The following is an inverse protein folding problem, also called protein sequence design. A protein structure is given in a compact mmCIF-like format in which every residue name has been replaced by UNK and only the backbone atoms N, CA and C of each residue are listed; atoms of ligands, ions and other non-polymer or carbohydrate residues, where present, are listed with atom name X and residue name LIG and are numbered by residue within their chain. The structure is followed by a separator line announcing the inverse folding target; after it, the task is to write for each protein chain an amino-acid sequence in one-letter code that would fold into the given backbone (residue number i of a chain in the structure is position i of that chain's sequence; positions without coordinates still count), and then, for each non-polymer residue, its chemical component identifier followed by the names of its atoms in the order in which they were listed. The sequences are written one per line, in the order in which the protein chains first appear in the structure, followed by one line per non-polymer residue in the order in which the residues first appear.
data_IF_697136310495
#
_entry.id   IF_697136310495
#
_cell.length_a   1.000
_cell.length_b   1.000
_cell.length_c   1.000
_cell.angle_alpha   90.00
_cell.angle_beta   90.00
_cell.angle_gamma   90.00
#
_symmetry.space_group_name_H-M   'P 1'
#
loop_
_entity.id
_entity.type
_entity.pdbx_description
1 polymer ?
#
# COMPACT_ATOMS: atom_id res chain seq x y z
N UNK A 1 -4.89 36.21 -51.76
CA UNK A 1 -4.52 36.60 -51.14
C UNK A 1 -5.18 36.43 -49.59
N UNK A 2 -5.24 35.25 -48.79
CA UNK A 2 -5.70 35.31 -47.35
C UNK A 2 -4.77 34.85 -46.41
N UNK A 3 -5.11 36.00 -45.57
CA UNK A 3 -4.03 36.42 -44.38
C UNK A 3 -4.93 35.66 -43.17
N UNK A 4 -5.17 34.20 -42.99
CA UNK A 4 -5.70 33.70 -41.20
C UNK A 4 -4.55 34.53 -40.34
N UNK A 5 -5.88 35.47 -39.61
CA UNK A 5 -5.30 36.03 -38.39
C UNK A 5 -5.47 35.29 -37.17
N UNK A 6 -4.25 34.60 -36.29
CA UNK A 6 -4.62 34.00 -35.36
C UNK A 6 -4.60 34.82 -33.93
N UNK A 7 -5.90 34.35 -33.33
CA UNK A 7 -6.06 35.22 -32.13
C UNK A 7 -5.68 34.47 -30.99
N UNK A 8 -4.80 35.39 -30.29
CA UNK A 8 -3.87 34.89 -29.24
C UNK A 8 -4.69 35.09 -27.52
N UNK A 9 -4.81 33.55 -27.36
CA UNK A 9 -5.67 33.28 -26.38
C UNK A 9 -5.23 34.41 -24.86
N UNK A 10 -6.13 34.99 -24.67
CA UNK A 10 -5.75 35.80 -23.00
C UNK A 10 -5.49 34.55 -21.81
N UNK A 11 -4.50 34.57 -21.36
CA UNK A 11 -4.07 33.69 -20.01
C UNK A 11 -4.97 34.59 -18.74
N UNK A 12 -5.77 33.80 -17.86
CA UNK A 12 -6.08 34.64 -17.11
C UNK A 12 -5.25 33.77 -15.70
N UNK A 13 -4.75 34.99 -15.07
CA UNK A 13 -3.82 34.96 -14.03
C UNK A 13 -4.74 33.66 -13.08
N UNK A 14 -4.07 33.01 -11.88
CA UNK A 14 -4.53 31.89 -11.58
C UNK A 14 -4.95 32.63 -10.32
N UNK A 15 -5.89 32.37 -9.26
CA UNK A 15 -6.42 32.80 -7.75
C UNK A 15 -4.94 32.31 -7.15
N UNK A 16 -4.68 33.05 -6.44
CA UNK A 16 -3.98 32.51 -5.30
C UNK A 16 -5.03 31.45 -4.14
N UNK A 17 -3.75 30.78 -4.00
CA UNK A 17 -4.43 29.58 -3.22
C UNK A 17 -4.87 29.88 -1.58
N UNK A 18 -6.28 29.53 -1.22
CA UNK A 18 -6.56 29.77 0.44
C UNK A 18 -5.46 30.11 1.05
N UNK A 19 -4.46 28.93 1.00
CA UNK A 19 -3.18 28.94 2.14
C UNK A 19 -2.48 30.33 1.65
N UNK A 20 -2.72 30.61 0.65
CA UNK A 20 -1.29 32.02 -0.06
C UNK A 20 -2.01 32.75 0.63
N UNK A 21 -3.84 32.97 0.29
CA UNK A 21 -3.96 34.53 1.08
C UNK A 21 -4.08 34.14 3.08
N UNK A 22 -3.90 32.96 3.41
CA UNK A 22 -3.55 33.38 5.01
C UNK A 22 -2.50 33.27 5.16
N UNK A 23 -1.65 32.84 4.06
CA UNK A 23 0.20 33.30 5.18
C UNK A 23 -0.09 34.81 4.79
N UNK A 24 -0.83 35.46 3.87
CA UNK A 24 -0.65 36.84 3.60
C UNK A 24 -1.27 37.46 4.66
N UNK A 25 -2.06 36.89 5.40
CA UNK A 25 -3.38 38.26 6.22
C UNK A 25 -2.05 37.94 7.47
N UNK A 26 -2.02 36.43 7.82
CA UNK A 26 -1.81 36.18 9.10
C UNK A 26 0.00 35.59 9.83
N UNK A 27 1.15 35.49 8.78
CA UNK A 27 1.68 35.30 8.59
C UNK A 27 2.35 33.71 8.66
N UNK A 28 3.71 33.52 9.24
CA UNK A 28 3.96 32.37 9.45
C UNK A 28 3.59 31.68 10.98
N UNK A 29 3.73 30.15 10.87
CA UNK A 29 3.39 29.76 12.08
C UNK A 29 4.24 30.10 13.36
N UNK A 30 3.73 30.74 14.51
CA UNK A 30 4.56 31.15 15.96
C UNK A 30 5.57 30.47 16.02
N UNK A 31 6.64 31.10 16.28
CA UNK A 31 8.10 30.38 17.02
C UNK A 31 8.08 30.81 18.40
N UNK A 32 8.74 30.28 19.16
CA UNK A 32 8.85 29.76 20.66
C UNK A 32 10.39 30.62 21.17
N UNK A 33 11.31 30.66 20.13
CA UNK A 33 13.05 30.92 19.96
C UNK A 33 13.46 32.35 21.01
N UNK A 34 12.15 33.26 20.81
CA UNK A 34 12.49 34.56 21.35
C UNK A 34 12.01 34.42 22.76
N UNK A 35 11.31 33.70 23.10
CA UNK A 35 10.98 34.04 24.50
C UNK A 35 11.25 34.61 25.56
N UNK A 36 12.59 34.15 25.53
CA UNK A 36 13.89 34.51 26.73
C UNK A 36 14.08 36.28 26.74
N UNK A 37 13.63 36.60 25.71
CA UNK A 37 13.97 38.25 25.34
C UNK A 37 12.15 38.70 25.75
N UNK A 38 11.45 38.17 26.34
CA UNK A 38 10.19 38.71 26.38
C UNK A 38 10.02 38.49 27.91
N UNK A 39 8.48 39.83 28.37
CA UNK A 39 8.49 39.71 29.24
C UNK A 39 7.16 38.32 29.68
N UNK A 40 6.93 38.50 30.99
CA UNK A 40 5.27 37.02 30.93
C UNK A 40 4.30 37.70 30.61
N UNK A 41 3.99 38.80 30.33
CA UNK A 41 2.67 39.49 29.74
C UNK A 41 2.58 39.21 28.42
N UNK A 42 4.24 39.25 27.90
CA UNK A 42 4.04 39.33 26.15
C UNK A 42 4.04 38.28 25.78
N UNK A 43 4.80 36.96 26.61
CA UNK A 43 5.20 35.34 25.86
C UNK A 43 3.29 35.50 26.20
N UNK A 44 2.20 35.63 27.22
CA UNK A 44 0.90 35.13 27.89
C UNK A 44 0.00 35.85 26.26
N UNK A 45 0.38 37.05 25.57
CA UNK A 45 -0.17 37.59 25.00
C UNK A 45 0.25 36.83 23.43
N UNK A 46 1.40 36.36 23.34
CA UNK A 46 1.96 35.67 22.10
C UNK A 46 1.70 34.44 22.21
N UNK A 47 1.28 33.50 22.82
CA UNK A 47 0.46 32.93 23.09
C UNK A 47 -1.16 32.84 22.83
N UNK A 48 -1.70 33.75 23.21
CA UNK A 48 -2.86 34.33 22.80
C UNK A 48 -3.11 34.21 21.27
N UNK A 49 -2.18 35.22 20.76
CA UNK A 49 -2.03 35.23 19.12
C UNK A 49 -1.61 34.08 18.46
N UNK A 50 -1.01 33.12 19.31
CA UNK A 50 -0.82 31.78 18.67
C UNK A 50 -1.83 30.87 17.95
N UNK A 51 -2.93 30.72 19.50
CA UNK A 51 -4.29 30.06 19.47
C UNK A 51 -4.98 30.89 18.12
N UNK A 52 -5.24 32.13 18.52
CA UNK A 52 -5.56 32.94 17.34
C UNK A 52 -4.81 32.24 15.64
N UNK A 53 -3.95 32.57 15.36
CA UNK A 53 -3.33 31.71 14.32
C UNK A 53 -3.68 30.47 13.84
N UNK A 54 -3.66 29.50 14.79
CA UNK A 54 -4.04 27.70 14.54
C UNK A 54 -5.45 28.00 14.17
N UNK A 55 -6.45 28.72 14.54
CA UNK A 55 -7.93 28.93 14.63
C UNK A 55 -8.04 28.82 12.88
N UNK A 56 -7.50 29.71 12.87
CA UNK A 56 -7.57 30.44 11.11
C UNK A 56 -6.94 30.13 10.03
N UNK A 57 -6.08 29.40 10.92
CA UNK A 57 -4.62 28.82 9.96
C UNK A 57 -5.20 27.15 9.15
N UNK A 58 -5.93 26.52 10.20
CA UNK A 58 -5.75 25.35 10.40
C UNK A 58 -7.21 24.81 10.26
N UNK A 59 -7.47 23.70 9.81
CA UNK A 59 -8.33 22.59 9.56
C UNK A 59 -8.89 22.20 10.74
N UNK A 60 -9.70 21.29 10.74
CA UNK A 60 -10.09 20.38 11.81
C UNK A 60 -9.21 18.95 11.56
N UNK A 61 -9.34 18.71 10.03
CA UNK A 61 -8.12 17.82 9.83
C UNK A 61 -6.38 17.54 10.71
N UNK A 62 -6.53 19.01 9.95
CA UNK A 62 -4.89 19.53 10.39
C UNK A 62 -4.24 19.57 12.19
N UNK A 63 -5.68 19.71 12.70
CA UNK A 63 -5.19 19.86 14.21
C UNK A 63 -5.82 18.93 14.50
N UNK A 64 -5.60 17.50 14.21
CA UNK A 64 -6.09 16.10 14.50
C UNK A 64 -4.74 15.51 14.27
N UNK A 65 -4.09 16.01 13.14
CA UNK A 65 -2.57 15.66 12.85
C UNK A 65 -2.25 15.82 13.94
N UNK A 66 -2.30 16.83 14.17
CA UNK A 66 -1.00 17.20 15.02
C UNK A 66 -1.22 16.76 16.45
N UNK A 67 -2.32 16.96 16.87
CA UNK A 67 -2.42 16.28 17.85
C UNK A 67 -1.99 14.86 18.04
N UNK A 68 -2.05 13.55 16.96
CA UNK A 68 -1.36 12.30 17.23
C UNK A 68 0.19 12.51 17.15
N UNK A 69 0.74 13.49 15.94
CA UNK A 69 2.20 13.89 15.99
C UNK A 69 2.13 14.07 17.32
N UNK A 70 1.68 14.88 18.67
CA UNK A 70 2.57 15.41 19.64
C UNK A 70 2.51 14.08 20.68
N UNK A 71 1.61 13.08 20.15
CA UNK A 71 1.00 11.93 21.06
C UNK A 71 2.20 11.05 21.56
N UNK A 72 3.06 10.88 20.13
CA UNK A 72 3.74 10.24 19.85
C UNK A 72 5.13 10.69 20.28
N UNK A 73 5.26 12.06 20.57
CA UNK A 73 6.37 13.21 20.92
C UNK A 73 6.61 12.90 22.90
N UNK A 74 5.21 13.19 23.02
CA UNK A 74 5.07 12.86 24.37
C UNK A 74 4.61 11.44 25.35
N UNK A 75 5.36 10.73 25.30
CA UNK A 75 5.48 9.09 25.57
C UNK A 75 4.34 8.33 25.79
N UNK A 76 3.02 8.74 24.91
CA UNK A 76 1.98 7.80 25.34
C UNK A 76 1.98 6.69 25.05
N UNK A 77 1.80 5.48 25.45
CA UNK A 77 1.60 4.17 25.21
C UNK A 77 0.62 3.79 23.70
N UNK A 78 0.93 2.80 22.85
CA UNK A 78 0.22 2.19 21.72
C UNK A 78 -1.31 2.12 21.89
N UNK A 79 -1.66 1.45 23.32
CA UNK A 79 -2.91 1.05 23.49
C UNK A 79 -3.92 2.21 23.85
N UNK A 80 -3.07 3.51 24.64
CA UNK A 80 -4.04 4.75 24.78
C UNK A 80 -4.06 5.80 23.39
N UNK A 81 -3.06 5.28 22.24
CA UNK A 81 -3.56 6.33 21.02
C UNK A 81 -4.47 5.42 20.30
N UNK A 82 -4.35 4.01 20.68
CA UNK A 82 -5.29 3.14 20.08
C UNK A 82 -7.16 3.68 20.43
N UNK A 83 -6.89 3.85 21.79
CA UNK A 83 -8.73 4.21 22.26
C UNK A 83 -8.48 5.36 22.12
N UNK A 84 -7.34 6.48 21.56
CA UNK A 84 -7.89 7.91 20.83
C UNK A 84 -8.58 7.57 20.10
N UNK A 85 -8.05 6.81 19.06
CA UNK A 85 -8.37 6.63 17.66
C UNK A 85 -9.87 5.70 17.60
N UNK A 86 -10.47 5.43 18.39
CA UNK A 86 -11.81 4.74 18.65
C UNK A 86 -13.02 5.89 18.83
N UNK A 87 -12.63 7.01 18.98
CA UNK A 87 -13.20 8.81 19.13
C UNK A 87 -13.36 8.70 18.25
N UNK A 88 -15.12 9.47 17.76
CA UNK A 88 -15.26 10.34 16.75
C UNK A 88 -14.48 11.10 16.41
N UNK A 89 -13.91 11.29 15.38
CA UNK A 89 -13.15 12.65 15.04
C UNK A 89 -13.91 14.29 15.69
N UNK A 90 -14.92 14.00 15.40
CA UNK A 90 -15.52 15.53 15.78
C UNK A 90 -15.44 15.75 17.38
N UNK A 91 -15.46 14.58 18.35
CA UNK A 91 -15.44 14.94 19.69
C UNK A 91 -14.19 15.30 20.25
N UNK A 92 -13.16 15.79 19.28
CA UNK A 92 -11.44 16.23 19.39
C UNK A 92 -12.00 17.70 19.72
N UNK A 93 -11.80 18.31 20.66
CA UNK A 93 -11.89 19.80 20.22
C UNK A 93 -10.54 20.48 20.13
N UNK A 94 -10.51 21.48 19.00
CA UNK A 94 -9.84 21.95 18.28
C UNK A 94 -8.79 22.94 18.61
N UNK A 95 -9.32 23.86 20.29
CA UNK A 95 -8.47 24.09 21.29
C UNK A 95 -7.23 23.13 22.00
N UNK A 96 -7.84 21.82 22.03
CA UNK A 96 -6.81 20.99 22.53
C UNK A 96 -6.02 20.60 22.01
N UNK A 97 -6.05 20.59 20.88
CA UNK A 97 -5.48 19.85 19.23
C UNK A 97 -4.02 20.98 19.06
N UNK A 98 -4.50 22.15 19.35
CA UNK A 98 -3.90 23.73 19.34
C UNK A 98 -2.89 23.71 20.46
N UNK A 99 -3.51 23.41 21.60
CA UNK A 99 -2.44 22.95 22.64
C UNK A 99 -1.26 22.08 22.55
N UNK A 100 -1.60 20.29 22.26
CA UNK A 100 -0.77 19.71 21.61
C UNK A 100 0.31 20.18 20.60
N UNK A 101 -0.13 20.79 19.65
CA UNK A 101 0.86 21.66 18.11
C UNK A 101 1.50 22.86 19.52
N UNK A 102 1.30 23.47 20.20
CA UNK A 102 2.25 24.49 20.94
C UNK A 102 2.91 23.61 21.75
N UNK A 103 2.54 22.98 22.38
CA UNK A 103 3.78 21.83 23.36
C UNK A 103 4.80 21.06 22.54
N UNK A 104 4.72 20.45 21.52
CA UNK A 104 5.06 19.76 20.26
C UNK A 104 6.27 20.51 19.57
N UNK A 105 5.95 22.22 19.75
CA UNK A 105 7.22 23.36 19.19
C UNK A 105 7.49 24.04 20.31
N UNK A 106 7.48 23.52 21.71
CA UNK A 106 8.35 24.32 22.75
C UNK A 106 7.80 25.14 23.24
N UNK A 107 6.63 25.54 22.75
CA UNK A 107 5.68 26.71 23.74
C UNK A 107 5.78 26.79 25.27
N UNK A 108 6.06 27.96 25.98
CA UNK A 108 6.18 27.84 27.40
C UNK A 108 4.81 28.62 27.75
N UNK A 109 3.81 27.60 27.90
CA UNK A 109 2.72 27.19 28.47
C UNK A 109 2.59 27.05 29.98
N UNK A 110 2.13 27.58 30.32
CA UNK A 110 1.53 27.88 32.15
C UNK A 110 1.51 26.40 32.89
N UNK A 111 1.91 25.50 33.38
CA UNK A 111 2.10 24.40 34.06
C UNK A 111 0.23 24.10 34.32
N UNK A 112 -0.40 24.71 34.77
CA UNK A 112 -1.43 24.71 34.87
C UNK A 112 -2.62 24.45 34.15
N UNK A 113 -2.11 24.91 32.66
CA UNK A 113 -3.10 24.91 31.69
C UNK A 113 -2.02 23.38 30.96
N UNK A 114 -1.08 22.97 30.96
CA UNK A 114 -0.24 21.58 30.61
C UNK A 114 -1.63 20.47 31.28
N UNK A 115 -1.27 20.43 32.81
CA UNK A 115 -2.05 19.62 33.55
C UNK A 115 -3.57 19.65 33.07
N UNK A 116 -4.32 20.73 33.15
CA UNK A 116 -5.56 20.37 32.48
C UNK A 116 -5.96 19.86 30.84
N UNK A 117 -4.60 20.03 29.86
CA UNK A 117 -4.79 19.49 28.69
C UNK A 117 -4.69 18.11 29.31
N UNK A 118 -3.85 17.50 30.09
CA UNK A 118 -3.28 15.88 30.12
C UNK A 118 -4.72 15.32 30.94
N UNK A 119 -5.55 15.88 31.84
CA UNK A 119 -6.28 15.45 32.34
C UNK A 119 -7.59 15.30 31.11
N UNK A 120 -7.48 16.68 30.56
CA UNK A 120 -8.67 15.94 28.78
C UNK A 120 -8.54 15.10 28.24
N UNK A 121 -6.98 14.77 27.97
CA UNK A 121 -6.85 13.56 26.94
C UNK A 121 -6.64 11.86 27.67
N UNK A 122 -6.36 12.33 29.46
CA UNK A 122 -7.19 10.90 30.26
C UNK A 122 -8.19 10.90 30.06
N UNK A 123 -9.13 12.01 29.95
CA UNK A 123 -10.98 11.32 30.47
C UNK A 123 -11.36 10.70 29.09
N UNK A 124 -10.55 11.41 27.54
CA UNK A 124 -10.35 10.65 26.12
C UNK A 124 -9.89 9.15 25.93
N UNK A 125 -8.99 9.15 26.80
CA UNK A 125 -8.28 7.75 26.77
C UNK A 125 -9.20 6.61 27.36
N UNK A 126 -9.73 7.34 29.04
CA UNK A 126 -10.63 6.29 29.07
C UNK A 126 -12.18 6.24 28.19
N UNK A 127 -12.15 7.35 28.08
CA UNK A 127 -13.67 7.12 26.86
C UNK A 127 -13.89 6.12 25.70
N UNK A 128 -12.58 6.34 24.89
CA UNK A 128 -11.96 5.53 24.06
C UNK A 128 -12.30 3.81 24.11
N UNK A 129 -11.58 3.94 25.79
CA UNK A 129 -10.94 2.43 25.81
C UNK A 129 -12.39 1.76 26.20
N UNK A 130 -13.64 2.77 26.65
CA UNK A 130 -15.21 1.88 26.83
C UNK A 130 -15.72 1.32 25.22
N UNK A 131 -15.33 2.77 23.97
CA UNK A 131 -16.14 2.52 23.17
C UNK A 131 -15.27 0.84 22.49
N UNK A 132 -13.81 0.69 23.04
CA UNK A 132 -13.55 -0.28 22.12
C UNK A 132 -14.22 -1.73 22.98
N UNK A 133 -14.52 -1.50 24.53
CA UNK A 133 -14.81 -2.37 25.02
C UNK A 133 -16.23 -2.65 25.05
N UNK A 134 -17.29 -2.00 24.60
CA UNK A 134 -18.51 -1.88 23.95
C UNK A 134 -18.32 -2.70 22.60
N UNK A 135 -17.43 -2.27 21.63
CA UNK A 135 -17.43 -2.92 20.55
C UNK A 135 -16.64 -4.46 20.46
N UNK A 136 -15.96 -4.84 21.42
CA UNK A 136 -15.80 -6.26 21.51
C UNK A 136 -17.22 -7.11 22.25
N UNK A 137 -17.67 -6.49 22.89
CA UNK A 137 -18.54 -7.19 23.73
C UNK A 137 -19.78 -7.38 22.41
N UNK A 138 -20.37 -6.48 21.36
CA UNK A 138 -21.21 -6.26 20.04
C UNK A 138 -20.25 -7.46 19.21
N UNK A 139 -19.41 -7.92 19.45
CA UNK A 139 -18.47 -8.64 18.35
C UNK A 139 -18.13 -9.81 18.80
N UNK A 140 -19.16 -9.99 20.15
CA UNK A 140 -19.30 -12.21 20.73
C UNK A 140 -20.17 -12.70 19.35
N UNK A 141 -21.18 -11.92 19.10
CA UNK A 141 -22.07 -12.55 18.02
C UNK A 141 -21.20 -13.32 17.20
N UNK A 142 -20.68 -14.57 16.89
CA UNK A 142 -20.16 -14.89 15.60
C UNK A 142 -20.27 -14.62 14.33
N UNK A 143 -19.49 -13.84 13.85
CA UNK A 143 -19.43 -13.39 12.89
C UNK A 143 -19.81 -14.64 11.59
N UNK A 144 -20.00 -14.73 10.63
CA UNK A 144 -19.69 -16.46 10.30
C UNK A 144 -18.50 -15.88 8.67
N UNK A 145 -17.76 -17.23 9.13
CA UNK A 145 -17.04 -17.17 8.46
C UNK A 145 -17.09 -16.56 6.81
N UNK A 146 -16.09 -15.92 5.98
CA UNK A 146 -16.21 -15.65 4.88
C UNK A 146 -16.53 -17.16 3.72
N UNK A 147 -16.34 -18.01 3.97
CA UNK A 147 -16.59 -19.33 3.17
C UNK A 147 -17.97 -19.76 3.82
N UNK A 148 -18.53 -19.58 4.52
CA UNK A 148 -19.53 -19.94 4.91
C UNK A 148 -20.72 -18.91 4.87
N UNK A 149 -20.48 -17.92 4.37
CA UNK A 149 -21.21 -16.72 3.82
C UNK A 149 -21.25 -17.11 2.28
N UNK A 150 -20.38 -17.27 1.79
CA UNK A 150 -20.18 -17.83 0.09
C UNK A 150 -21.19 -18.78 0.23
N UNK A 151 -20.85 -20.06 1.29
CA UNK A 151 -21.19 -21.39 0.73
C UNK A 151 -23.41 -21.17 0.39
N UNK A 152 -23.78 -20.35 1.96
CA UNK A 152 -24.90 -19.92 1.90
C UNK A 152 -25.87 -19.07 0.90
N UNK A 153 -25.00 -18.16 0.41
CA UNK A 153 -25.63 -17.46 -0.84
C UNK A 153 -25.14 -18.76 -2.02
N UNK A 154 -24.50 -19.34 -1.93
CA UNK A 154 -24.72 -20.30 -3.38
C UNK A 154 -25.62 -21.19 -3.04
N UNK A 155 -26.51 -21.90 -1.73
CA UNK A 155 -27.04 -22.56 -1.82
C UNK A 155 -28.55 -21.67 -1.57
N UNK A 156 -28.61 -20.51 -1.52
CA UNK A 156 -29.88 -20.33 -1.78
C UNK A 156 -30.16 -19.64 -3.29
N UNK A 157 -28.92 -19.36 -4.36
CA UNK A 157 -29.20 -19.90 -5.41
C UNK A 157 -29.28 -21.10 -6.03
N UNK A 158 -29.08 -22.07 -5.19
CA UNK A 158 -29.42 -23.89 -5.85
C UNK A 158 -30.92 -23.94 -5.53
N UNK A 159 -30.96 -23.70 -4.63
CA UNK A 159 -32.93 -23.79 -3.95
C UNK A 159 -33.82 -23.25 -4.96
N UNK A 160 -33.21 -21.84 -5.18
CA UNK A 160 -33.78 -21.41 -6.24
C UNK A 160 -34.07 -22.23 -7.95
N UNK A 161 -33.02 -22.76 -7.75
CA UNK A 161 -33.01 -23.55 -9.36
C UNK A 161 -33.88 -25.11 -9.50
N UNK A 162 -33.85 -25.61 -7.83
CA UNK A 162 -34.23 -26.82 -7.87
C UNK A 162 -35.97 -27.17 -7.94
N UNK A 163 -36.88 -25.71 -7.61
CA UNK A 163 -38.07 -25.95 -8.52
C UNK A 163 -38.05 -25.92 -10.02
N UNK A 164 -37.21 -25.46 -10.20
CA UNK A 164 -36.95 -25.38 -12.10
C UNK A 164 -36.74 -26.29 -12.57
N UNK A 165 -35.69 -27.02 -12.12
CA UNK A 165 -35.36 -29.06 -12.71
C UNK A 165 -37.06 -29.78 -11.72
N UNK A 166 -37.18 -29.79 -11.26
CA UNK A 166 -38.28 -30.54 -10.48
C UNK A 166 -39.50 -30.12 -11.29
N UNK A 167 -40.05 -28.66 -11.80
CA UNK A 167 -41.11 -28.28 -12.90
C UNK A 167 -40.38 -29.07 -14.54
N UNK A 168 -39.77 -28.97 -14.86
CA UNK A 168 -38.90 -29.89 -15.65
C UNK A 168 -38.94 -31.46 -16.08
N UNK A 169 -38.73 -31.69 -14.89
CA UNK A 169 -38.99 -32.86 -14.65
C UNK A 169 -40.66 -34.05 -14.69
N UNK A 170 -41.02 -32.91 -14.21
CA UNK A 170 -42.50 -32.82 -13.83
C UNK A 170 -43.50 -32.53 -15.58
N UNK A 171 -43.26 -32.29 -16.39
CA UNK A 171 -43.24 -31.64 -17.35
C UNK A 171 -42.75 -33.06 -18.41
N UNK A 172 -42.08 -34.09 -18.05
CA UNK A 172 -41.72 -35.24 -18.81
C UNK A 172 -40.43 -34.56 -19.34
N UNK A 173 -39.37 -33.91 -19.38
CA UNK A 173 -38.24 -33.53 -19.50
C UNK A 173 -38.79 -32.86 -20.91
N UNK A 174 -39.61 -32.26 -20.92
CA UNK A 174 -39.99 -31.54 -22.41
C UNK A 174 -39.33 -30.49 -22.50
N UNK A 175 -39.30 -29.48 -23.90
CA UNK A 175 -38.40 -27.89 -23.85
C UNK A 175 -39.38 -26.80 -22.68
N UNK A 176 -38.43 -26.30 -22.18
CA UNK A 176 -38.52 -25.35 -21.20
C UNK A 176 -37.97 -24.11 -21.57
N UNK A 177 -38.81 -22.87 -21.27
CA UNK A 177 -38.13 -21.47 -21.59
C UNK A 177 -37.12 -20.79 -20.83
N UNK A 178 -36.89 -21.90 -19.97
CA UNK A 178 -35.45 -21.61 -18.91
C UNK A 178 -34.26 -21.14 -19.36
N UNK A 179 -33.32 -20.11 -19.40
CA UNK A 179 -32.51 -19.73 -19.62
C UNK A 179 -31.58 -19.29 -19.12
N UNK A 180 -30.57 -20.27 -18.46
CA UNK A 180 -29.58 -19.92 -17.09
C UNK A 180 -28.48 -18.94 -17.18
N UNK A 181 -28.45 -18.43 -18.32
CA UNK A 181 -27.61 -17.29 -18.99
C UNK A 181 -28.63 -16.02 -18.51
N UNK A 182 -29.10 -15.98 -18.76
CA UNK A 182 -30.58 -14.82 -18.56
C UNK A 182 -30.91 -14.49 -17.37
N UNK A 183 -31.18 -15.78 -16.62
CA UNK A 183 -31.16 -15.81 -14.91
C UNK A 183 -30.27 -15.46 -13.90
N UNK A 184 -28.47 -16.15 -14.48
CA UNK A 184 -27.82 -15.43 -13.52
C UNK A 184 -27.36 -14.38 -14.26
N UNK A 185 -28.02 -13.52 -15.13
CA UNK A 185 -27.80 -11.61 -14.79
C UNK A 185 -28.93 -11.12 -14.28
N UNK A 186 -30.24 -11.68 -14.42
CA UNK A 186 -31.16 -10.80 -13.58
C UNK A 186 -30.78 -11.14 -11.87
N UNK A 187 -30.56 -12.05 -11.59
CA UNK A 187 -29.89 -12.42 -9.96
C UNK A 187 -28.53 -11.93 -9.74
N UNK A 188 -27.84 -11.18 -10.99
CA UNK A 188 -26.49 -10.16 -10.48
C UNK A 188 -25.35 -11.58 -9.57
N UNK A 189 -25.34 -12.86 -10.49
CA UNK A 189 -24.69 -13.82 -9.55
C UNK A 189 -23.38 -12.97 -9.93
N UNK A 190 -22.08 -13.38 -8.87
CA UNK A 190 -20.63 -13.23 -8.79
C UNK A 190 -20.01 -14.32 -9.51
N UNK A 191 -18.94 -14.22 -10.40
CA UNK A 191 -18.31 -15.38 -11.03
C UNK A 191 -18.24 -16.73 -9.81
N UNK A 192 -17.92 -16.23 -9.10
CA UNK A 192 -17.14 -17.15 -7.84
C UNK A 192 -18.54 -17.99 -7.14
N UNK A 193 -20.27 -17.79 -7.61
CA UNK A 193 -21.27 -18.12 -7.04
C UNK A 193 -21.55 -19.08 -8.33
N UNK A 194 -21.54 -18.55 -9.57
CA UNK A 194 -21.54 -19.10 -10.74
C UNK A 194 -21.18 -20.43 -10.64
N UNK A 195 -19.58 -20.23 -9.99
CA UNK A 195 -18.62 -22.03 -10.34
C UNK A 195 -18.93 -22.71 -9.37
N UNK A 196 -19.29 -21.99 -8.07
CA UNK A 196 -20.25 -23.35 -7.47
C UNK A 196 -21.20 -23.72 -7.58
N UNK A 197 -22.26 -22.84 -8.11
CA UNK A 197 -23.36 -24.10 -8.63
C UNK A 197 -23.28 -24.87 -9.94
N UNK A 198 -22.41 -24.14 -10.52
CA UNK A 198 -21.80 -25.12 -11.51
C UNK A 198 -21.35 -26.36 -11.49
N UNK A 199 -20.50 -26.59 -10.14
CA UNK A 199 -19.81 -27.51 -8.76
C UNK A 199 -21.04 -28.20 -8.31
N UNK A 200 -21.86 -27.57 -8.09
CA UNK A 200 -23.04 -28.14 -7.13
C UNK A 200 -24.16 -29.38 -8.68
N UNK A 201 -24.72 -28.51 -9.71
CA UNK A 201 -25.33 -29.36 -10.67
C UNK A 201 -24.42 -30.45 -11.37
N UNK A 202 -23.00 -30.45 -11.08
CA UNK A 202 -22.48 -31.12 -11.72
C UNK A 202 -22.42 -32.95 -10.80
N UNK A 203 -22.67 -32.73 -9.34
CA UNK A 203 -23.14 -34.00 -8.75
C UNK A 203 -24.26 -34.37 -9.50
N UNK A 204 -25.66 -33.65 -9.23
CA UNK A 204 -26.43 -33.97 -10.16
C UNK A 204 -26.64 -35.00 -11.31
N UNK A 205 -25.40 -34.14 -12.62
CA UNK A 205 -25.45 -34.36 -13.96
C UNK A 205 -24.98 -35.71 -13.45
N UNK A 206 -24.18 -35.75 -12.84
CA UNK A 206 -23.40 -37.26 -12.83
C UNK A 206 -24.17 -38.32 -12.42
N UNK A 207 -25.25 -38.47 -11.88
CA UNK A 207 -25.99 -39.15 -11.38
C UNK A 207 -27.40 -39.32 -12.03
N UNK A 208 -27.30 -38.66 -12.84
CA UNK A 208 -28.19 -38.78 -14.45
C UNK A 208 -27.37 -39.69 -15.58
N UNK A 209 -26.50 -39.14 -15.47
CA UNK A 209 -25.52 -39.89 -16.45
C UNK A 209 -25.15 -41.06 -16.15
N UNK A 210 -24.94 -41.64 -15.19
CA UNK A 210 -25.01 -42.98 -14.45
C UNK A 210 -26.18 -43.63 -14.55
N UNK A 211 -27.08 -42.99 -14.51
CA UNK A 211 -28.54 -44.26 -14.31
C UNK A 211 -28.92 -43.79 -16.01
N UNK A 212 -28.48 -42.98 -16.67
CA UNK A 212 -28.81 -43.28 -18.20
C UNK A 212 -28.02 -44.22 -19.12
N UNK A 213 -26.81 -44.00 -18.41
CA UNK A 213 -25.94 -45.36 -19.07
C UNK A 213 -25.99 -47.03 -18.41
N UNK A 214 -26.63 -46.82 -17.43
CA UNK A 214 -26.84 -47.82 -16.67
C UNK A 214 -25.30 -48.60 -15.98
N UNK A 215 -24.66 -47.54 -15.62
CA UNK A 215 -23.34 -47.91 -14.44
C UNK A 215 -23.39 -48.00 -13.20
N UNK A 216 -24.75 -47.68 -12.82
CA UNK A 216 -24.93 -47.96 -11.33
C UNK A 216 -26.39 -48.08 -11.42
N UNK A 217 -26.86 -49.46 -10.52
CA UNK A 217 -27.54 -50.19 -10.53
C UNK A 217 -28.94 -49.65 -9.42
N UNK A 218 -28.00 -48.51 -8.92
CA UNK A 218 -29.17 -47.96 -7.40
C UNK A 218 -29.43 -46.60 -8.46
N UNK A 219 -28.65 -46.08 -9.26
CA UNK A 219 -28.72 -44.56 -9.70
C UNK A 219 -30.03 -45.35 -10.67
N UNK A 220 -29.90 -46.83 -11.21
CA UNK A 220 -30.91 -46.85 -13.04
C UNK A 220 -32.38 -47.24 -11.83
N UNK A 221 -32.33 -47.25 -10.38
CA UNK A 221 -33.65 -47.67 -10.07
C UNK A 221 -34.09 -46.66 -9.25
N UNK A 222 -33.42 -45.23 -8.96
CA UNK A 222 -33.81 -44.07 -8.22
C UNK A 222 -34.32 -43.04 -9.50
N UNK A 223 -33.97 -43.35 -10.92
CA UNK A 223 -34.36 -43.02 -12.13
C UNK A 223 -35.37 -43.55 -12.99
N UNK A 224 -36.20 -45.08 -12.45
CA UNK A 224 -36.55 -45.74 -13.11
C UNK A 224 -37.82 -45.32 -13.72
N UNK A 225 -38.42 -44.24 -13.22
CA UNK A 225 -39.80 -42.98 -13.66
C UNK A 225 -39.25 -42.88 -14.88
N UNK A 226 -38.03 -42.36 -15.24
CA UNK A 226 -38.25 -41.86 -16.52
C UNK A 226 -37.45 -42.66 -17.81
N UNK A 227 -37.79 -42.63 -18.75
CA UNK A 227 -37.53 -43.16 -19.87
C UNK A 227 -36.50 -43.01 -20.36
N UNK A 228 -35.45 -43.87 -21.07
CA UNK A 228 -34.00 -43.19 -21.73
C UNK A 228 -34.22 -42.01 -22.74
N UNK A 229 -34.92 -41.51 -23.30
CA UNK A 229 -35.45 -40.35 -23.72
C UNK A 229 -35.42 -39.37 -22.67
N UNK A 230 -35.99 -39.44 -21.46
CA UNK A 230 -36.22 -38.39 -20.77
C UNK A 230 -34.58 -38.32 -20.09
N UNK A 231 -34.06 -39.65 -19.77
CA UNK A 231 -32.79 -38.87 -18.82
C UNK A 231 -31.67 -38.54 -19.42
N UNK A 232 -32.17 -38.62 -21.07
CA UNK A 232 -30.96 -37.80 -21.96
C UNK A 232 -31.03 -36.55 -21.94
N UNK A 233 -32.50 -36.42 -22.43
CA UNK A 233 -32.78 -34.36 -21.78
C UNK A 233 -32.57 -33.72 -20.72
N UNK A 234 -32.47 -34.40 -19.24
CA UNK A 234 -32.20 -34.46 -18.08
C UNK A 234 -30.87 -34.22 -18.25
N UNK A 235 -30.18 -34.95 -18.87
CA UNK A 235 -28.53 -34.72 -19.05
C UNK A 235 -28.41 -33.23 -19.66
N UNK A 236 -28.42 -33.32 -20.84
CA UNK A 236 -28.73 -31.85 -21.29
C UNK A 236 -29.06 -31.02 -21.22
N UNK A 237 -30.21 -30.52 -19.96
CA UNK A 237 -30.62 -29.52 -19.41
C UNK A 237 -29.44 -29.08 -18.56
N UNK A 238 -29.10 -30.06 -17.31
CA UNK A 238 -28.15 -29.62 -16.59
C UNK A 238 -26.64 -29.30 -16.96
N UNK A 239 -26.22 -30.09 -18.24
CA UNK A 239 -25.01 -29.94 -18.96
C UNK A 239 -24.86 -27.82 -19.31
N UNK A 240 -26.31 -28.10 -20.20
CA UNK A 240 -27.03 -26.56 -20.71
C UNK A 240 -26.84 -25.26 -19.06
N UNK A 241 -26.55 -25.85 -18.20
CA UNK A 241 -27.10 -24.95 -16.80
C UNK A 241 -25.22 -25.16 -16.68
N UNK A 242 -24.90 -25.68 -16.69
CA UNK A 242 -23.48 -25.53 -15.90
C UNK A 242 -22.64 -25.25 -17.39
N UNK A 243 -22.57 -25.50 -18.40
CA UNK A 243 -21.99 -24.30 -19.59
C UNK A 243 -22.16 -23.02 -19.38
N UNK A 244 -23.56 -22.65 -19.21
CA UNK A 244 -23.86 -21.23 -18.78
C UNK A 244 -22.93 -20.51 -17.48
N UNK A 245 -23.35 -21.16 -16.67
CA UNK A 245 -22.29 -20.68 -15.13
C UNK A 245 -21.29 -20.54 -15.71
N UNK A 246 -20.37 -21.18 -16.42
CA UNK A 246 -19.30 -21.32 -16.77
C UNK A 246 -18.55 -20.18 -17.62
N UNK A 247 -19.58 -19.71 -18.49
CA UNK A 247 -19.55 -18.67 -19.54
C UNK A 247 -20.03 -17.37 -18.66
N UNK A 248 -21.04 -17.89 -17.97
CA UNK A 248 -21.16 -15.99 -17.30
C UNK A 248 -19.90 -15.87 -16.41
N UNK A 249 -19.26 -16.95 -15.92
CA UNK A 249 -17.93 -16.38 -14.70
C UNK A 249 -16.98 -15.91 -15.71
N UNK A 250 -16.19 -16.55 -16.77
CA UNK A 250 -15.29 -16.08 -17.68
C UNK A 250 -15.37 -15.00 -18.04
N UNK A 251 -16.75 -14.34 -18.30
CA UNK A 251 -17.04 -13.34 -19.13
C UNK A 251 -17.09 -12.18 -17.87
N UNK A 252 -17.48 -11.95 -16.96
CA UNK A 252 -17.24 -11.50 -16.18
C UNK A 252 -15.40 -11.09 -15.34
N UNK A 253 -14.60 -12.44 -15.51
CA UNK A 253 -13.25 -12.13 -15.42
C UNK A 253 -12.57 -11.51 -16.36
N UNK A 254 -13.06 -11.91 -17.48
CA UNK A 254 -12.65 -11.08 -18.63
C UNK A 254 -12.69 -9.69 -18.68
N UNK A 255 -13.94 -8.99 -18.36
CA UNK A 255 -14.38 -7.87 -17.92
C UNK A 255 -13.65 -7.02 -17.24
N UNK A 256 -12.78 -8.02 -16.29
CA UNK A 256 -11.51 -6.84 -15.30
C UNK A 256 -10.53 -6.92 -16.02
N UNK A 257 -10.03 -5.82 -16.89
CA UNK A 257 -8.72 -5.70 -17.73
C UNK A 257 -7.82 -5.70 -17.31
N UNK A 258 -6.61 -6.16 -17.32
CA UNK A 258 -5.25 -6.09 -16.54
C UNK A 258 -4.96 -4.40 -16.33
N UNK A 259 -4.70 -4.55 -15.32
CA UNK A 259 -4.57 -2.85 -14.89
C UNK A 259 -3.15 -2.53 -15.22
N UNK A 260 -3.53 -1.75 -16.50
CA UNK A 260 -2.24 -0.97 -17.02
C UNK A 260 -0.70 -0.33 -15.69
N UNK A 261 0.26 -1.30 -15.86
CA UNK A 261 1.13 -0.58 -15.29
C UNK A 261 1.69 0.68 -15.36
N UNK A 262 1.26 1.53 -14.73
CA UNK A 262 2.79 2.80 -14.67
C UNK A 262 3.87 3.11 -15.01
N UNK A 263 4.78 3.55 -16.14
CA UNK A 263 6.07 3.68 -16.50
C UNK A 263 6.70 3.75 -14.73
N UNK A 264 7.86 2.94 -14.83
CA UNK A 264 8.56 3.04 -13.33
C UNK A 264 9.47 4.35 -13.69
N UNK A 265 10.02 5.28 -13.32
CA UNK A 265 10.54 6.50 -12.97
C UNK A 265 11.68 5.57 -12.11
N UNK A 266 12.97 6.92 -12.56
CA UNK A 266 14.19 6.32 -12.00
C UNK A 266 14.42 6.87 -10.40
N UNK A 267 13.56 7.84 -10.10
CA UNK A 267 13.51 7.86 -8.47
C UNK A 267 12.62 6.84 -7.75
N UNK A 268 11.57 6.35 -8.55
CA UNK A 268 10.68 4.83 -8.03
C UNK A 268 11.77 3.55 -7.65
N UNK A 269 12.52 3.65 -8.72
CA UNK A 269 13.34 2.17 -8.73
C UNK A 269 14.75 3.02 -7.55
N UNK A 270 15.33 3.72 -7.62
CA UNK A 270 16.18 4.45 -6.50
C UNK A 270 16.02 4.16 -5.05
N UNK A 271 14.22 4.46 -4.55
CA UNK A 271 13.68 4.31 -3.74
C UNK A 271 13.02 3.10 -2.83
N UNK A 272 14.13 2.10 -3.87
CA UNK A 272 14.22 0.49 -2.99
C UNK A 272 15.41 0.01 -2.65
N UNK A 273 16.08 1.26 -3.25
CA UNK A 273 17.94 1.04 -2.71
C UNK A 273 18.06 1.04 -1.58
N UNK A 274 18.42 0.19 -0.59
CA UNK A 274 18.96 0.20 0.82
C UNK A 274 20.53 0.17 0.86
N UNK A 275 20.68 1.58 1.66
CA UNK A 275 21.98 1.94 1.66
C UNK A 275 22.05 2.64 3.21
N UNK A 276 23.39 2.54 3.64
CA UNK A 276 23.85 3.43 5.00
C UNK A 276 23.69 4.75 4.52
N UNK A 277 23.41 5.95 5.33
CA UNK A 277 23.24 7.62 4.71
C UNK A 277 24.57 7.97 5.45
N UNK A 278 25.42 7.94 6.39
CA UNK A 278 26.14 8.02 6.96
C UNK A 278 26.91 7.23 8.16
N UNK A 279 28.42 6.90 8.18
CA UNK A 279 29.08 6.33 8.96
C UNK A 279 30.10 7.02 9.42
N UNK A 280 30.08 7.05 11.31
CA UNK A 280 30.69 7.88 12.21
C UNK A 280 32.40 7.20 12.03
N UNK A 281 32.38 6.05 12.13
CA UNK A 281 33.45 4.96 12.67
C UNK A 281 34.47 5.62 11.59
N UNK A 282 34.23 5.45 10.00
CA UNK A 282 35.40 5.83 9.28
C UNK A 282 35.08 7.10 8.59
N UNK A 283 34.10 8.24 9.29
CA UNK A 283 33.90 9.40 8.83
C UNK A 283 33.52 9.74 7.38
N UNK A 284 32.07 8.72 6.70
CA UNK A 284 32.19 8.69 5.35
C UNK A 284 30.46 8.99 5.32
N UNK A 285 30.23 10.01 4.37
CA UNK A 285 28.69 10.45 4.14
C UNK A 285 28.43 9.03 2.54
N UNK A 286 27.56 8.82 2.20
CA UNK A 286 26.94 8.38 1.14
C UNK A 286 26.58 8.91 0.15
N UNK A 287 26.61 9.35 -1.17
CA UNK A 287 26.59 9.75 -1.99
C UNK A 287 24.89 9.67 -2.31
N UNK A 288 24.49 10.45 -3.23
CA UNK A 288 22.97 10.42 -3.56
C UNK A 288 22.94 9.78 -4.82
N UNK A 289 22.12 8.78 -4.88
CA UNK A 289 22.06 7.61 -5.77
C UNK A 289 21.14 8.35 -6.98
N UNK A 290 20.51 9.65 -6.71
CA UNK A 290 19.64 9.98 -7.91
C UNK A 290 20.41 10.19 -9.61
N UNK A 291 21.57 10.43 -9.42
CA UNK A 291 22.10 10.20 -10.58
C UNK A 291 22.72 8.56 -10.95
N UNK A 292 22.61 7.30 -10.29
CA UNK A 292 23.57 6.36 -9.89
C UNK A 292 23.56 5.56 -11.44
N UNK A 293 22.42 5.65 -12.16
CA UNK A 293 21.70 4.91 -13.19
C UNK A 293 22.78 5.65 -14.66
N UNK A 294 23.01 6.84 -14.47
CA UNK A 294 23.69 7.70 -15.22
C UNK A 294 24.96 7.47 -15.26
N UNK A 295 26.32 6.76 -14.06
CA UNK A 295 27.30 7.03 -13.72
C UNK A 295 28.05 5.28 -13.96
N UNK A 296 29.20 5.73 -14.74
CA UNK A 296 30.31 4.71 -15.50
C UNK A 296 30.96 4.00 -14.21
N UNK A 297 31.25 4.61 -13.17
CA UNK A 297 32.08 3.84 -12.41
C UNK A 297 31.11 4.24 -10.85
N UNK A 298 30.93 2.82 -9.82
CA UNK A 298 30.28 3.09 -8.47
C UNK A 298 31.22 2.52 -7.61
N UNK A 299 31.84 3.57 -6.72
CA UNK A 299 32.68 2.77 -5.34
C UNK A 299 31.57 2.60 -4.43
N UNK A 300 31.37 1.54 -3.57
CA UNK A 300 30.59 0.80 -2.66
C UNK A 300 31.24 0.62 -1.13
N UNK A 301 31.42 0.96 -0.39
CA UNK A 301 32.25 0.30 1.01
C UNK A 301 31.40 -0.62 1.78
N UNK A 302 31.32 -1.61 2.20
CA UNK A 302 30.40 -2.53 3.22
C UNK A 302 31.36 -2.17 4.82
N UNK A 303 30.31 -0.96 5.39
CA UNK A 303 30.71 -0.91 6.74
C UNK A 303 31.25 -2.06 7.38
N UNK A 304 30.35 -3.35 7.49
CA UNK A 304 30.63 -4.24 8.74
C UNK A 304 31.51 -5.21 8.28
N UNK A 305 31.72 -5.58 6.76
CA UNK A 305 32.44 -6.84 6.23
C UNK A 305 34.35 -5.96 6.11
N UNK A 306 34.20 -4.77 5.56
CA UNK A 306 35.29 -3.72 5.40
C UNK A 306 35.65 -4.00 3.81
N UNK A 307 34.73 -4.07 3.43
CA UNK A 307 34.98 -4.85 1.50
C UNK A 307 34.59 -3.20 0.90
N UNK A 308 35.86 -3.12 0.10
CA UNK A 308 35.11 -1.78 -0.91
C UNK A 308 34.87 -2.66 -2.01
N UNK A 309 33.90 -2.23 -3.13
CA UNK A 309 33.42 -3.18 -4.14
C UNK A 309 33.82 -1.41 -5.44
N UNK A 310 34.42 -2.27 -6.39
CA UNK A 310 34.14 -1.40 -7.76
C UNK A 310 33.25 -1.75 -8.83
N UNK A 311 32.40 -1.41 -8.75
CA UNK A 311 31.08 -1.45 -10.18
C UNK A 311 31.81 -0.47 -11.67
N UNK A 312 31.69 -1.52 -12.56
CA UNK A 312 31.99 -0.74 -13.72
C UNK A 312 30.53 -1.06 -14.66
N UNK A 313 30.15 -0.16 -15.20
CA UNK A 313 28.66 -0.73 -15.89
C UNK A 313 29.03 -1.01 -17.37
N UNK A 314 28.41 -1.25 -17.82
CA UNK A 314 28.16 -2.35 -19.25
C UNK A 314 27.31 -0.82 -20.06
N UNK A 315 27.47 -0.66 -21.73
CA UNK A 315 26.78 0.16 -22.31
C UNK A 315 24.89 0.02 -21.73
N UNK A 316 24.75 1.41 -21.77
CA UNK A 316 23.25 1.77 -21.78
C UNK A 316 23.27 2.19 -19.90
N UNK A 317 24.40 1.84 -18.82
CA UNK A 317 24.59 2.69 -17.86
C UNK A 317 23.96 1.05 -17.05
N UNK A 318 24.49 1.60 -15.37
CA UNK A 318 23.60 0.86 -14.10
C UNK A 318 22.20 0.57 -14.50
N UNK A 319 21.43 -0.46 -13.86
CA UNK A 319 20.21 -1.22 -13.89
C UNK A 319 19.97 -0.97 -12.43
N UNK A 320 18.49 -0.75 -11.85
CA UNK A 320 18.38 -1.49 -10.25
C UNK A 320 17.30 -2.16 -10.29
N UNK A 321 17.22 -3.15 -9.67
CA UNK A 321 16.49 -4.34 -9.16
C UNK A 321 16.04 -4.55 -7.65
N UNK A 322 14.74 -3.28 -7.38
CA UNK A 322 14.63 -3.41 -5.56
C UNK A 322 16.40 -3.08 -5.28
N UNK A 323 17.49 -3.62 -4.07
CA UNK A 323 18.58 -3.78 -3.68
C UNK A 323 19.74 -3.95 -4.26
N UNK A 324 19.89 -4.41 -5.50
CA UNK A 324 20.45 -5.35 -6.32
C UNK A 324 20.69 -4.19 -7.70
N UNK A 325 22.01 -3.91 -7.61
CA UNK A 325 22.51 -2.70 -8.60
C UNK A 325 22.75 -3.82 -10.13
N UNK A 326 22.61 -3.58 -11.35
CA UNK A 326 22.33 -4.38 -12.35
C UNK A 326 22.92 -4.04 -13.50
N UNK A 327 23.40 -4.55 -14.66
CA UNK A 327 23.99 -4.12 -15.72
C UNK A 327 25.67 -3.85 -15.99
N UNK A 328 26.29 -4.82 -14.67
CA UNK A 328 27.85 -4.13 -14.36
C UNK A 328 28.56 -4.91 -15.22
N UNK A 329 29.92 -5.03 -15.35
CA UNK A 329 30.76 -5.73 -16.10
C UNK A 329 31.47 -6.70 -15.20
N UNK A 330 31.72 -8.38 -15.51
CA UNK A 330 31.72 -9.68 -15.04
C UNK A 330 33.32 -9.09 -14.49
N UNK A 331 34.37 -8.55 -15.61
CA UNK A 331 35.89 -8.80 -15.85
C UNK A 331 36.37 -7.61 -14.97
N UNK A 332 35.91 -6.29 -14.94
CA UNK A 332 36.59 -5.50 -14.40
C UNK A 332 35.93 -4.69 -13.25
N UNK A 333 34.57 -5.44 -12.47
CA UNK A 333 34.11 -5.23 -11.42
C UNK A 333 34.33 -6.20 -10.45
N UNK A 334 34.94 -5.76 -9.23
CA UNK A 334 35.43 -7.13 -8.21
C UNK A 334 35.48 -5.95 -6.83
N UNK A 335 35.35 -6.59 -6.09
CA UNK A 335 35.79 -6.62 -4.14
C UNK A 335 36.53 -6.96 -3.88
N UNK A 336 37.07 -6.03 -2.98
CA UNK A 336 38.35 -6.40 -1.90
C UNK A 336 38.67 -6.08 -0.69
N UNK A 337 38.91 -7.02 0.14
CA UNK A 337 39.20 -6.71 1.11
C UNK A 337 40.31 -5.42 1.99
N UNK A 338 39.61 -4.30 2.82
CA UNK A 338 40.93 -3.39 3.43
C UNK A 338 40.96 -3.45 4.27
N UNK A 339 42.09 -3.56 4.44
CA UNK A 339 43.08 -4.29 6.36
C UNK A 339 42.89 -2.44 7.21
N UNK A 340 43.24 -1.57 6.38
CA UNK A 340 43.30 -0.14 6.96
C UNK A 340 42.67 0.86 5.90
N UNK A 341 40.84 0.94 6.08
CA UNK A 341 39.95 1.84 5.67
C UNK A 341 40.20 3.38 5.67
N UNK A 342 40.90 3.97 6.54
CA UNK A 342 41.23 4.98 6.69
C UNK A 342 42.32 5.90 6.03
N UNK A 343 42.63 5.31 5.76
CA UNK A 343 44.15 5.07 4.72
C UNK A 343 43.69 4.85 3.02
N UNK A 344 42.65 4.23 3.03
CA UNK A 344 42.92 4.24 1.58
C UNK A 344 40.91 4.64 1.08
N UNK A 345 39.94 4.92 1.94
CA UNK A 345 38.97 5.43 1.39
C UNK A 345 38.75 6.87 1.04
N UNK A 346 40.42 7.94 1.74
CA UNK A 346 39.93 9.23 1.38
C UNK A 346 40.40 9.69 -0.45
N UNK A 347 41.47 8.51 -0.32
CA UNK A 347 41.51 8.79 -2.28
C UNK A 347 40.28 8.25 -2.70
N UNK A 348 39.90 7.40 -2.88
CA UNK A 348 38.73 7.15 -3.61
C UNK A 348 37.57 8.33 -3.85
N UNK A 349 37.60 9.30 -2.05
CA UNK A 349 36.30 9.92 -2.10
C UNK A 349 36.77 10.74 -2.75
N UNK A 350 38.16 11.49 -3.25
CA UNK A 350 38.68 12.72 -3.09
C UNK A 350 39.44 12.44 -4.81
N UNK A 351 40.00 12.09 -4.88
CA UNK A 351 40.76 11.31 -6.01
C UNK A 351 39.91 11.20 -7.40
N UNK A 352 40.61 11.21 -8.38
CA UNK A 352 39.92 10.83 -9.35
C UNK A 352 39.70 9.55 -10.01
N UNK A 353 39.35 9.05 -10.94
CA UNK A 353 39.07 7.67 -11.16
C UNK A 353 40.45 6.50 -11.21
N UNK A 354 41.13 6.98 -12.02
CA UNK A 354 42.37 6.48 -12.30
C UNK A 354 43.48 6.40 -11.18
N UNK A 355 43.35 7.21 -10.12
CA UNK A 355 44.15 7.71 -9.11
C UNK A 355 43.60 6.56 -8.33
N UNK A 356 42.33 6.32 -8.16
CA UNK A 356 41.26 5.11 -7.36
C UNK A 356 41.50 3.38 -7.61
N UNK A 357 41.48 3.85 -8.92
CA UNK A 357 41.57 2.37 -9.38
C UNK A 357 42.93 1.91 -9.01
N UNK A 358 44.63 2.75 -9.78
CA UNK A 358 45.80 2.15 -9.05
C UNK A 358 45.45 1.99 -7.21
N UNK A 359 44.94 2.73 -6.75
CA UNK A 359 44.72 2.73 -5.14
C UNK A 359 44.69 1.41 -5.11
N UNK A 360 43.30 0.76 -5.95
CA UNK A 360 42.52 -0.60 -5.35
C UNK A 360 43.62 -1.10 -5.79
N UNK A 361 43.89 -0.79 -6.95
CA UNK A 361 44.98 -2.85 -7.56
C UNK A 361 46.14 -3.10 -6.73
N UNK A 362 47.12 -1.78 -6.17
CA UNK A 362 47.83 -1.65 -5.09
C UNK A 362 47.32 -2.56 -3.82
N UNK A 363 46.34 -2.57 -3.42
CA UNK A 363 45.54 -3.99 -2.33
C UNK A 363 45.85 -5.03 -2.60
N UNK A 364 46.55 -6.01 -2.05
CA UNK A 364 47.70 -7.47 -1.84
C UNK A 364 45.87 -8.11 -2.23
N UNK A 365 44.98 -8.08 -1.24
CA UNK A 365 43.70 -8.98 -1.00
C UNK A 365 42.98 -9.02 -2.28
N UNK A 366 42.70 -10.72 -2.20
CA UNK A 366 42.12 -11.95 -3.29
C UNK A 366 41.05 -10.65 -3.94
N UNK A 367 40.73 -10.69 -5.07
CA UNK A 367 39.59 -10.26 -5.86
C UNK A 367 38.41 -11.24 -5.46
N UNK A 368 37.50 -10.79 -4.96
CA UNK A 368 36.07 -11.63 -5.53
C UNK A 368 34.99 -10.85 -5.88
N UNK A 369 34.25 -11.78 -6.67
CA UNK A 369 32.95 -11.18 -7.63
C UNK A 369 32.09 -10.82 -6.79
N UNK A 370 31.11 -10.11 -7.57
CA UNK A 370 30.27 -9.14 -7.24
C UNK A 370 28.91 -9.52 -7.03
N UNK A 371 28.30 -10.11 -6.08
CA UNK A 371 26.39 -10.30 -6.16
C UNK A 371 25.64 -8.68 -7.09
N UNK A 372 26.36 -7.88 -6.96
CA UNK A 372 25.02 -6.48 -7.40
C UNK A 372 24.25 -6.13 -6.17
N UNK A 373 24.03 -6.44 -4.65
CA UNK A 373 23.32 -6.48 -3.78
C UNK A 373 23.76 -5.90 -2.69
N UNK A 374 23.19 -4.57 -2.39
CA UNK A 374 23.80 -3.00 -1.62
C UNK A 374 22.69 -3.02 -0.78
N UNK A 375 23.06 -3.07 1.15
CA UNK A 375 21.91 -3.61 1.71
C UNK A 375 22.52 -2.45 2.58
N UNK A 376 21.80 -2.18 3.99
CA UNK A 376 22.00 -1.03 5.20
C UNK A 376 23.21 -0.96 5.85
N UNK A 377 24.08 -2.12 5.26
CA UNK A 377 25.51 -1.63 5.47
C UNK A 377 26.69 -1.00 5.06
N UNK A 378 26.15 -0.82 3.55
CA UNK A 378 26.73 -0.26 2.32
C UNK A 378 26.68 1.04 2.11
N UNK A 379 27.70 1.81 2.14
CA UNK A 379 28.04 3.48 1.79
C UNK A 379 28.65 3.28 0.25
N UNK A 380 27.54 3.97 -0.03
CA UNK A 380 27.73 4.69 -1.84
C UNK A 380 29.13 5.73 -1.88
N UNK A 381 30.42 5.37 -1.75
CA UNK A 381 31.36 6.14 -1.64
C UNK A 381 31.81 7.23 -2.53
N UNK A 382 31.34 6.70 -3.63
CA UNK A 382 31.50 7.30 -5.20
C UNK A 382 31.05 7.12 -6.49
N UNK A 383 30.27 7.81 -7.10
CA UNK A 383 30.05 7.91 -8.47
C UNK A 383 30.56 8.36 -9.86
N UNK A 384 30.95 8.34 -10.55
CA UNK A 384 31.53 9.08 -11.88
C UNK A 384 31.31 8.59 -12.82
N UNK A 385 30.93 9.11 -13.97
CA UNK A 385 31.12 8.87 -15.61
C UNK A 385 32.14 8.53 -16.17
#
# INVERSE_FOLDING_TARGET
MARRATKKKRVKKSRKSVEQIRAQTYGDEPHWEDTEFLTEEEVTSKIGSAFNWYAQNASSSTHHKWFFEWLKKADYTKDEIKALKARPKKSFYRFECAVARLLANGAPIAETQIEKHKKTVQNWIREGEQILEDKDEDSSEDKPNIQDRVKAITIHYCSELEPIIDTFIAKNCRKTDFEMYAWLKTNQVKALHAKRIADWMSESYEEVVGARDNSDEQLSEGYSFLSKPQLKRLVDFYATIIDDCNKWADNQNRSRGPRKRKAITAKDLIKQLKYKKSDDTYKLVSINPENLLETSYLWVFNTHNRRLALYVAKDGGFQLKGSTLQNWNLEESHEKTIRKPNEVLPTVVQKGIRASQKRFNEIKAKKKTLTGRINSHCILVRALR
#
